data_IF_650696912179
#
_entry.id   IF_650696912179
#
_cell.length_a   1.000
_cell.length_b   1.000
_cell.length_c   1.000
_cell.angle_alpha   90.00
_cell.angle_beta   90.00
_cell.angle_gamma   90.00
#
_symmetry.space_group_name_H-M   'P 1'
#
loop_
_entity.id
_entity.type
_entity.pdbx_description
1 polymer ?
#
# COMPACT_ATOMS: atom_id res chain seq x y z
N UNK A 1 -11.75 -3.63 10.72
CA UNK A 1 -11.80 -2.01 9.69
C UNK A 1 -13.49 -1.78 10.27
N UNK A 2 -13.14 -0.25 10.23
CA UNK A 2 -14.58 -0.06 10.90
C UNK A 2 -15.25 0.02 9.99
N UNK A 3 -16.78 0.09 9.92
CA UNK A 3 -17.77 0.09 9.12
C UNK A 3 -18.23 1.72 8.46
N UNK A 4 -16.82 1.58 7.51
CA UNK A 4 -17.11 3.28 6.64
C UNK A 4 -18.47 3.85 6.50
N UNK A 5 -19.44 3.31 6.58
CA UNK A 5 -21.02 3.43 6.18
C UNK A 5 -21.68 4.11 7.49
N UNK A 6 -20.69 3.32 8.87
CA UNK A 6 -21.47 3.66 9.61
C UNK A 6 -20.52 4.96 10.27
N UNK A 7 -19.41 5.35 10.15
CA UNK A 7 -18.63 6.68 10.31
C UNK A 7 -19.60 7.32 9.60
N UNK A 8 -19.72 7.41 8.13
CA UNK A 8 -20.53 8.22 7.19
C UNK A 8 -21.36 8.84 7.86
N UNK A 9 -22.49 7.75 7.89
CA UNK A 9 -23.37 7.97 8.40
C UNK A 9 -23.62 9.12 9.68
N UNK A 10 -22.41 8.21 11.05
CA UNK A 10 -22.54 9.73 12.54
C UNK A 10 -22.39 10.79 11.85
N UNK A 11 -21.15 11.10 10.83
CA UNK A 11 -20.75 12.51 10.29
C UNK A 11 -22.20 13.04 9.68
N UNK A 12 -22.91 12.76 8.67
CA UNK A 12 -23.92 13.50 8.18
C UNK A 12 -24.99 13.75 9.28
N UNK A 13 -24.83 12.61 10.14
CA UNK A 13 -25.90 13.29 11.32
C UNK A 13 -25.22 14.35 12.34
N UNK A 14 -24.03 14.36 12.81
CA UNK A 14 -23.29 15.30 13.37
C UNK A 14 -23.81 16.92 12.77
N UNK A 15 -23.19 17.31 11.19
CA UNK A 15 -23.46 18.11 10.36
C UNK A 15 -25.27 18.07 10.56
N UNK A 16 -26.34 17.17 10.29
CA UNK A 16 -28.12 17.60 10.42
C UNK A 16 -28.18 18.30 11.52
N UNK A 17 -27.25 17.63 12.57
CA UNK A 17 -27.40 18.28 14.41
C UNK A 17 -27.00 19.61 14.61
N UNK A 18 -25.89 20.09 13.97
CA UNK A 18 -25.36 21.53 13.73
C UNK A 18 -26.01 22.91 13.98
N UNK A 19 -26.97 22.65 12.42
CA UNK A 19 -28.07 23.58 12.41
C UNK A 19 -28.41 23.70 10.95
N UNK A 20 -29.30 24.71 10.74
CA UNK A 20 -29.01 25.64 9.81
C UNK A 20 -27.85 26.23 9.26
N UNK A 21 -27.39 26.10 7.61
CA UNK A 21 -25.71 26.62 7.26
C UNK A 21 -24.64 25.81 7.42
N UNK A 22 -24.56 25.02 8.02
CA UNK A 22 -23.58 23.70 8.02
C UNK A 22 -23.95 22.50 7.03
N UNK A 23 -22.87 22.25 6.28
CA UNK A 23 -23.07 21.29 5.50
C UNK A 23 -21.88 20.75 5.44
N UNK A 24 -22.01 19.23 4.43
CA UNK A 24 -20.54 18.39 4.22
C UNK A 24 -20.53 18.00 3.17
N UNK A 25 -19.53 18.75 2.20
CA UNK A 25 -18.76 18.53 1.01
C UNK A 25 -18.30 17.32 0.73
N UNK A 26 -18.17 16.29 0.04
CA UNK A 26 -17.19 15.05 -0.08
C UNK A 26 -16.54 15.83 -0.95
N UNK A 27 -14.80 15.98 -0.55
CA UNK A 27 -13.95 16.55 -1.68
C UNK A 27 -13.68 14.92 -2.31
N UNK A 28 -13.42 14.08 -1.52
CA UNK A 28 -12.85 13.01 -2.25
C UNK A 28 -13.21 11.95 -1.12
N UNK A 29 -14.41 11.00 -2.41
CA UNK A 29 -14.88 9.92 -1.73
C UNK A 29 -14.16 8.65 -2.06
N UNK A 30 -13.35 7.59 -1.59
CA UNK A 30 -12.63 6.70 -1.99
C UNK A 30 -13.37 5.22 -2.36
N UNK A 31 -13.48 4.46 -2.84
CA UNK A 31 -13.91 3.75 -3.35
C UNK A 31 -13.94 2.53 -2.79
N UNK A 32 -14.97 1.67 -2.35
CA UNK A 32 -14.23 -0.26 -1.26
C UNK A 32 -13.22 -0.79 -2.62
N UNK A 33 -12.08 -1.08 -2.22
CA UNK A 33 -11.54 -1.73 -3.10
C UNK A 33 -10.88 -3.37 -2.46
N UNK A 34 -11.02 -4.14 -3.53
CA UNK A 34 -10.66 -5.74 -2.81
C UNK A 34 -9.18 -5.66 -2.60
N UNK A 35 -8.44 -6.10 -1.71
CA UNK A 35 -7.09 -6.18 -0.98
C UNK A 35 -6.43 -7.13 -2.51
N UNK A 36 -5.51 -7.26 -2.64
CA UNK A 36 -4.68 -7.72 -3.45
C UNK A 36 -4.24 -9.17 -2.45
N UNK A 37 -4.64 -10.04 -3.47
CA UNK A 37 -4.38 -11.85 -2.48
C UNK A 37 -2.78 -11.68 -2.57
N UNK A 38 -2.63 -12.18 -1.17
CA UNK A 38 -0.87 -12.72 -0.61
C UNK A 38 -0.71 -14.10 0.05
N UNK A 39 -1.41 -14.62 -1.43
CA UNK A 39 -1.66 -16.29 -0.76
C UNK A 39 -1.44 -17.09 -2.24
N UNK A 40 -1.28 -18.49 -2.58
CA UNK A 40 -1.05 -18.98 -3.49
C UNK A 40 -1.83 -18.98 -4.88
N UNK A 41 -3.38 -18.07 -4.64
CA UNK A 41 -3.93 -17.90 -5.52
C UNK A 41 -3.59 -16.74 -6.79
N UNK A 42 -2.41 -15.93 -5.88
CA UNK A 42 -1.74 -14.64 -7.20
C UNK A 42 -0.39 -15.13 -7.19
N UNK A 43 -0.10 -16.34 -8.59
CA UNK A 43 0.80 -16.16 -9.41
C UNK A 43 2.03 -15.52 -9.05
N UNK A 44 1.69 -14.27 -9.67
CA UNK A 44 2.56 -12.91 -9.04
C UNK A 44 3.57 -13.02 -8.06
N UNK A 45 2.70 -13.06 -6.93
CA UNK A 45 2.99 -12.99 -5.40
C UNK A 45 3.87 -14.11 -5.14
N UNK A 46 3.29 -15.61 -5.32
CA UNK A 46 4.25 -16.85 -5.59
C UNK A 46 5.26 -16.74 -5.66
N UNK A 47 5.72 -15.84 -6.93
CA UNK A 47 6.95 -16.03 -7.93
C UNK A 47 7.50 -14.78 -6.99
N UNK A 48 7.19 -13.77 -7.09
CA UNK A 48 8.19 -12.29 -6.36
C UNK A 48 8.50 -13.25 -5.15
N UNK A 49 7.79 -13.86 -4.37
CA UNK A 49 7.78 -14.08 -2.62
C UNK A 49 8.93 -15.36 -2.24
N UNK A 50 8.74 -16.33 -3.63
CA UNK A 50 9.98 -17.48 -3.72
C UNK A 50 11.35 -16.52 -4.14
N UNK A 51 11.33 -15.84 -4.56
CA UNK A 51 12.79 -15.02 -5.47
C UNK A 51 13.34 -14.01 -4.54
N UNK A 52 12.44 -13.90 -3.50
CA UNK A 52 13.14 -12.61 -2.20
C UNK A 52 13.29 -13.93 -1.12
N UNK A 53 13.09 -14.84 -0.76
CA UNK A 53 13.25 -16.05 0.21
C UNK A 53 14.59 -16.76 -0.70
N UNK A 54 14.94 -17.22 -1.69
CA UNK A 54 16.04 -17.67 -2.37
C UNK A 54 16.83 -16.43 -2.34
N UNK A 55 16.82 -15.62 -2.19
CA UNK A 55 17.82 -14.57 -1.93
C UNK A 55 18.19 -14.47 -0.15
N UNK A 56 17.86 -15.31 0.31
CA UNK A 56 17.81 -15.03 1.88
C UNK A 56 16.81 -13.99 2.66
N UNK A 57 16.31 -13.40 2.24
CA UNK A 57 15.75 -12.11 2.79
C UNK A 57 14.30 -12.95 2.74
N UNK A 58 13.68 -12.42 4.20
CA UNK A 58 11.85 -12.56 4.59
C UNK A 58 11.15 -11.20 3.94
N UNK A 59 9.92 -11.61 3.29
CA UNK A 59 8.66 -10.29 3.22
C UNK A 59 8.14 -9.83 4.43
N UNK A 60 7.79 -8.76 4.56
CA UNK A 60 6.54 -8.15 5.36
C UNK A 60 5.95 -7.88 5.22
N UNK A 61 4.71 -8.54 4.67
CA UNK A 61 3.16 -7.50 4.49
C UNK A 61 3.15 -7.05 5.23
N UNK A 62 2.95 -5.75 4.93
CA UNK A 62 1.95 -4.34 5.53
C UNK A 62 1.06 -3.77 5.23
N UNK A 63 0.18 -3.19 5.82
CA UNK A 63 -1.29 -2.56 4.94
C UNK A 63 -0.03 -0.56 5.06
N UNK A 64 0.21 -0.41 4.30
CA UNK A 64 0.84 1.05 4.29
C UNK A 64 -0.13 2.15 5.00
N UNK A 65 0.45 2.79 5.39
CA UNK A 65 -0.96 3.90 6.38
C UNK A 65 -0.99 5.25 4.96
N UNK A 66 0.40 4.61 4.14
CA UNK A 66 0.32 5.99 3.40
C UNK A 66 -0.50 5.24 2.20
N UNK A 67 -0.73 6.41 1.13
CA UNK A 67 -1.97 6.08 -0.17
C UNK A 67 -0.73 5.97 -1.02
N UNK A 68 -1.11 5.27 -2.22
CA UNK A 68 -0.47 4.51 -3.32
C UNK A 68 -1.36 4.62 -4.63
N UNK A 69 -0.80 4.91 -5.76
CA UNK A 69 -1.75 4.42 -7.10
C UNK A 69 -2.02 3.25 -7.28
N UNK A 70 -1.76 1.81 -6.61
CA UNK A 70 -2.36 0.93 -6.73
C UNK A 70 -3.54 1.12 -6.28
N UNK A 71 -4.15 1.93 -5.59
CA UNK A 71 -5.34 1.79 -5.55
C UNK A 71 -6.47 2.58 -6.84
N UNK A 72 -5.86 2.68 -7.21
CA UNK A 72 -6.75 2.55 -8.80
C UNK A 72 -6.88 1.47 -9.55
N UNK A 73 -5.41 1.18 -9.55
CA UNK A 73 -5.54 -0.66 -9.91
C UNK A 73 -5.88 -1.45 -9.94
N UNK A 74 -6.03 -1.22 -8.54
CA UNK A 74 -6.95 -2.11 -7.59
C UNK A 74 -8.89 -2.32 -7.37
N UNK A 75 -9.03 -1.31 -8.22
CA UNK A 75 -10.52 0.00 -8.63
C UNK A 75 -10.73 -1.11 -9.87
N UNK A 76 -9.44 -1.22 -10.56
CA UNK A 76 -9.62 -1.78 -12.28
C UNK A 76 -9.72 -3.32 -11.97
N UNK A 77 -9.45 -3.85 -10.38
CA UNK A 77 -9.71 -5.37 -10.56
C UNK A 77 -8.12 -5.73 -10.73
N UNK A 78 -7.30 -4.67 -10.90
CA UNK A 78 -5.39 -5.77 -11.36
C UNK A 78 -4.91 -5.55 -9.82
N UNK A 79 -4.69 -6.92 -9.41
CA UNK A 79 -3.67 -7.17 -8.23
C UNK A 79 -2.56 -6.29 -8.20
N UNK A 80 -2.46 -6.02 -6.83
CA UNK A 80 -1.27 -4.34 -6.79
C UNK A 80 -0.66 -4.52 -5.89
N UNK A 81 0.62 -4.64 -5.37
CA UNK A 81 1.51 -4.33 -4.00
C UNK A 81 2.32 -3.87 -4.42
N UNK A 82 2.82 -2.80 -3.53
CA UNK A 82 3.63 -2.03 -3.42
C UNK A 82 4.97 -2.37 -2.89
N UNK A 83 6.50 -2.29 -3.06
CA UNK A 83 7.62 -3.30 -2.31
C UNK A 83 8.33 -2.19 -2.76
N UNK A 84 9.37 -2.33 -1.20
CA UNK A 84 10.26 -1.17 -1.03
C UNK A 84 11.71 -2.04 -0.27
N UNK A 85 12.26 -2.42 -0.99
CA UNK A 85 13.93 -3.25 -0.20
C UNK A 85 14.53 -2.03 0.39
N UNK A 86 14.34 -1.60 1.05
CA UNK A 86 14.80 -0.52 2.15
C UNK A 86 14.88 -1.42 3.51
N UNK A 87 15.90 -2.21 3.09
CA UNK A 87 16.14 -3.55 4.24
C UNK A 87 17.57 -2.65 5.67
N UNK A 88 17.38 -2.21 6.52
CA UNK A 88 18.38 -1.99 7.78
C UNK A 88 18.42 -0.23 7.46
N UNK A 89 17.29 0.49 7.34
CA UNK A 89 16.85 1.39 7.32
C UNK A 89 15.68 2.07 7.94
N UNK A 90 16.07 3.60 8.73
CA UNK A 90 14.98 4.04 8.99
C UNK A 90 13.70 4.30 8.56
N UNK A 91 12.77 4.62 9.02
CA UNK A 91 11.45 4.98 7.73
C UNK A 91 11.36 6.67 7.99
N UNK A 92 12.17 7.32 6.79
CA UNK A 92 12.34 8.68 6.73
C UNK A 92 11.34 9.57 5.82
N UNK A 93 10.40 8.74 5.21
CA UNK A 93 9.51 9.40 4.29
C UNK A 93 8.71 10.57 4.55
N UNK A 94 9.00 11.62 4.16
CA UNK A 94 7.85 12.71 4.72
C UNK A 94 9.26 13.44 5.87
N UNK A 95 10.33 12.62 6.18
CA UNK A 95 11.16 13.66 7.86
C UNK A 95 11.87 15.07 7.26
N UNK A 96 12.77 15.45 8.19
CA UNK A 96 13.16 16.27 7.75
C UNK A 96 14.69 15.65 7.88
N UNK A 97 15.45 16.16 6.82
CA UNK A 97 16.64 15.09 5.85
C UNK A 97 16.81 13.84 5.68
N UNK A 98 15.65 13.43 4.79
CA UNK A 98 15.21 12.18 4.25
C UNK A 98 16.34 11.73 3.54
N UNK A 99 16.92 10.50 3.85
CA UNK A 99 17.86 10.05 3.29
C UNK A 99 18.08 8.14 2.71
N UNK A 100 18.67 8.22 2.04
CA UNK A 100 18.54 6.40 1.73
C UNK A 100 20.13 5.94 1.77
N UNK A 101 20.62 5.01 2.47
CA UNK A 101 22.28 4.87 2.33
C UNK A 101 22.14 3.92 1.09
N UNK A 102 23.30 4.52 0.11
CA UNK A 102 23.72 4.31 -1.13
C UNK A 102 23.79 2.75 -1.35
N UNK A 103 24.51 2.07 -0.47
CA UNK A 103 24.56 0.45 -0.41
C UNK A 103 22.85 -0.09 -0.41
N UNK A 104 22.30 0.46 0.62
CA UNK A 104 20.85 -0.04 0.53
C UNK A 104 20.30 0.32 -0.89
N UNK A 105 20.45 1.25 -1.40
CA UNK A 105 19.75 1.60 -2.70
C UNK A 105 20.67 0.64 -3.62
N UNK A 106 21.19 0.08 -4.10
CA UNK A 106 22.08 -0.79 -4.98
C UNK A 106 21.92 -2.21 -4.58
N UNK A 107 21.47 -2.67 -3.42
CA UNK A 107 21.21 -3.63 -3.25
C UNK A 107 19.46 -3.87 -3.08
N UNK A 108 18.82 -2.87 -3.56
CA UNK A 108 17.34 -3.01 -3.68
C UNK A 108 17.25 -3.33 -5.66
N UNK A 109 18.25 -2.74 -6.19
CA UNK A 109 17.85 -3.12 -7.63
C UNK A 109 18.80 -4.37 -7.85
N UNK A 110 19.62 -5.33 -7.24
CA UNK A 110 19.92 -6.25 -7.30
C UNK A 110 18.50 -7.07 -7.09
N UNK A 111 17.77 -6.87 -5.79
CA UNK A 111 16.57 -7.47 -5.26
C UNK A 111 15.43 -7.61 -6.43
N UNK A 112 15.15 -5.99 -7.00
CA UNK A 112 14.71 -5.86 -8.28
C UNK A 112 14.61 -6.60 -9.64
N UNK A 113 15.70 -7.06 -9.86
CA UNK A 113 16.61 -7.85 -11.10
C UNK A 113 16.04 -9.16 -10.85
N UNK A 114 16.30 -9.43 -9.56
CA UNK A 114 15.94 -11.74 -9.49
C UNK A 114 14.69 -11.46 -9.29
N UNK A 115 13.75 -10.13 -8.93
CA UNK A 115 12.05 -10.61 -9.04
C UNK A 115 11.42 -10.25 -10.29
N UNK A 116 12.13 -9.35 -10.92
CA UNK A 116 11.82 -9.62 -12.62
C UNK A 116 12.17 -10.66 -12.79
N UNK A 117 13.14 -11.00 -12.75
CA UNK A 117 13.68 -11.92 -13.89
C UNK A 117 12.33 -13.39 -13.51
N UNK A 118 11.94 -13.36 -11.77
CA UNK A 118 11.26 -14.74 -11.66
C UNK A 118 9.30 -14.63 -11.94
N UNK A 119 9.33 -13.13 -12.60
CA UNK A 119 7.96 -12.65 -13.03
C UNK A 119 7.67 -12.91 -14.43
N UNK A 120 8.80 -13.50 -15.83
CA UNK A 120 8.98 -13.99 -16.65
C UNK A 120 9.62 -15.21 -17.40
#
# INVERSE_FOLDING_TARGET
MDDSEGFERKVHQWCKNAGAGVWLEDVHKGGKHPNTPIDNSNIFWVAFKEAVQAMGYGVNPILSPANSDARFLREALIPTFGFSPNQDSPIMAHSNDEFLNVNVFLKGIEIYQEIIRALF
#
